data_IF_142315397425
#
_entry.id   IF_142315397425
#
_cell.length_a   1.000
_cell.length_b   1.000
_cell.length_c   1.000
_cell.angle_alpha   90.00
_cell.angle_beta   90.00
_cell.angle_gamma   90.00
#
_symmetry.space_group_name_H-M   'P 1'
#
loop_
_entity.id
_entity.type
_entity.pdbx_description
1 polymer ?
#
# COMPACT_ATOMS: atom_id res chain seq x y z
N UNK A 1 -11.82 24.48 -24.90
CA UNK A 1 -13.06 23.70 -23.78
C UNK A 1 -11.78 22.82 -23.51
N UNK A 2 -11.11 21.92 -24.08
CA UNK A 2 -10.43 20.89 -24.14
C UNK A 2 -9.04 21.20 -23.08
N UNK A 3 -8.30 22.18 -24.06
CA UNK A 3 -7.29 22.82 -23.54
C UNK A 3 -7.28 23.10 -21.71
N UNK A 4 -8.09 23.25 -21.38
CA UNK A 4 -8.58 24.18 -20.00
C UNK A 4 -8.67 22.84 -19.41
N UNK A 5 -9.75 21.94 -19.43
CA UNK A 5 -10.03 20.58 -18.99
C UNK A 5 -8.40 19.79 -18.81
N UNK A 6 -7.39 19.67 -19.27
CA UNK A 6 -6.17 18.99 -19.47
C UNK A 6 -5.55 19.86 -18.05
N UNK A 7 -5.34 21.13 -18.61
CA UNK A 7 -4.48 22.27 -17.57
C UNK A 7 -5.20 21.58 -16.41
N UNK A 8 -6.29 21.86 -16.32
CA UNK A 8 -6.79 21.49 -14.64
C UNK A 8 -6.77 20.16 -14.34
N UNK A 9 -6.72 19.01 -15.02
CA UNK A 9 -6.32 17.62 -14.74
C UNK A 9 -4.92 17.24 -14.57
N UNK A 10 -3.85 18.35 -15.12
CA UNK A 10 -2.85 18.10 -14.76
C UNK A 10 -2.25 18.83 -13.11
N UNK A 11 -3.04 19.98 -13.31
CA UNK A 11 -2.48 20.68 -11.89
C UNK A 11 -2.94 19.83 -10.95
N UNK A 12 -4.09 19.16 -10.68
CA UNK A 12 -4.76 18.09 -9.74
C UNK A 12 -3.74 17.10 -9.47
N UNK A 13 -3.05 16.37 -10.52
CA UNK A 13 -2.29 15.05 -10.53
C UNK A 13 -1.33 15.63 -9.93
N UNK A 14 -0.67 16.65 -9.87
CA UNK A 14 0.69 17.33 -9.81
C UNK A 14 0.48 17.13 -8.09
N UNK A 15 -1.06 17.98 -7.76
CA UNK A 15 -1.17 18.47 -6.47
C UNK A 15 -1.30 17.12 -5.57
N UNK A 16 -2.06 16.04 -6.29
CA UNK A 16 -2.19 14.74 -5.50
C UNK A 16 -0.96 13.85 -5.17
N UNK A 17 -0.13 14.24 -6.06
CA UNK A 17 1.63 13.16 -6.64
C UNK A 17 2.29 13.88 -5.27
N UNK A 18 2.20 15.40 -4.88
CA UNK A 18 3.16 16.13 -3.61
C UNK A 18 2.35 15.47 -2.28
N UNK A 19 0.96 15.68 -2.14
CA UNK A 19 0.14 15.33 -0.81
C UNK A 19 0.44 13.34 -0.55
N UNK A 20 0.49 12.79 -2.10
CA UNK A 20 0.47 11.30 -1.50
C UNK A 20 2.21 11.21 -0.71
N UNK A 21 2.97 12.30 -1.38
CA UNK A 21 4.44 12.20 -1.59
C UNK A 21 4.77 12.60 -0.16
N UNK A 22 3.96 13.51 0.29
CA UNK A 22 4.10 14.14 2.06
C UNK A 22 3.43 13.09 3.32
N UNK A 23 2.68 12.32 2.68
CA UNK A 23 1.67 11.48 3.40
C UNK A 23 2.93 10.08 3.33
N UNK A 24 3.13 9.71 2.83
CA UNK A 24 4.40 8.56 2.72
C UNK A 24 5.81 8.69 3.50
N UNK A 25 5.79 9.81 3.74
CA UNK A 25 7.09 10.51 4.46
C UNK A 25 6.86 10.79 5.64
N UNK A 26 5.27 11.33 5.86
CA UNK A 26 5.17 10.62 7.31
C UNK A 26 4.77 9.70 8.05
N UNK A 27 4.28 8.43 6.87
CA UNK A 27 4.66 7.01 7.27
C UNK A 27 5.70 6.35 7.69
N UNK A 28 6.47 7.02 6.73
CA UNK A 28 8.31 6.39 6.86
C UNK A 28 8.64 6.85 8.63
N UNK A 29 8.47 8.28 8.37
CA UNK A 29 8.62 9.13 10.29
C UNK A 29 8.07 7.72 11.49
N UNK A 30 7.02 7.55 11.07
CA UNK A 30 6.14 6.76 12.31
C UNK A 30 6.75 5.58 12.34
N UNK A 31 7.11 4.77 11.28
CA UNK A 31 7.85 3.19 10.76
C UNK A 31 8.99 3.45 11.78
N UNK A 32 9.76 4.49 11.46
CA UNK A 32 11.59 4.80 12.13
C UNK A 32 11.54 4.51 13.39
N UNK A 33 9.81 5.21 14.27
CA UNK A 33 9.78 5.39 15.33
C UNK A 33 9.01 3.78 15.85
N UNK A 34 8.56 3.10 15.58
CA UNK A 34 7.76 1.94 16.23
C UNK A 34 8.77 1.51 16.48
N UNK A 35 8.26 0.41 17.75
CA UNK A 35 8.77 -0.47 18.91
C UNK A 35 7.30 -1.57 18.93
N UNK A 36 8.53 -3.04 18.49
CA UNK A 36 7.37 -4.26 18.66
C UNK A 36 7.10 -3.97 20.27
N UNK A 37 5.55 -4.45 20.68
CA UNK A 37 5.42 -4.50 22.22
C UNK A 37 6.19 -5.02 22.16
N UNK A 38 6.76 -5.87 23.59
CA UNK A 38 6.94 -7.03 24.05
C UNK A 38 6.17 -7.67 25.13
N UNK A 39 4.59 -6.45 25.53
CA UNK A 39 3.91 -7.39 26.39
C UNK A 39 2.61 -7.75 24.99
N UNK A 40 1.92 -8.70 25.34
CA UNK A 40 0.47 -8.89 25.15
C UNK A 40 0.00 -7.70 25.00
N UNK A 41 -0.91 -7.55 23.79
CA UNK A 41 -1.78 -6.34 23.82
C UNK A 41 -2.90 -6.88 24.65
N UNK A 42 -3.16 -6.03 25.62
CA UNK A 42 -4.50 -6.01 26.29
C UNK A 42 -5.27 -5.69 25.49
N UNK A 43 -6.50 -6.35 25.20
CA UNK A 43 -7.81 -6.80 23.92
C UNK A 43 -7.46 -7.75 23.44
N UNK A 44 -8.77 -8.05 22.88
CA UNK A 44 -9.17 -9.13 22.18
C UNK A 44 -8.59 -8.39 20.46
N UNK A 45 -7.77 -9.07 19.61
CA UNK A 45 -7.23 -8.64 17.99
C UNK A 45 -8.52 -8.05 17.22
N UNK A 46 -8.52 -7.63 16.97
CA UNK A 46 -9.57 -7.20 15.69
C UNK A 46 -10.33 -8.22 14.61
N UNK A 47 -11.72 -8.49 15.26
CA UNK A 47 -12.84 -9.57 14.40
C UNK A 47 -12.86 -9.34 12.95
N UNK A 48 -12.79 -10.58 12.46
CA UNK A 48 -13.01 -10.54 10.07
C UNK A 48 -13.74 -9.43 10.11
N UNK A 49 -15.16 -8.99 11.11
CA UNK A 49 -15.77 -7.91 10.60
C UNK A 49 -14.90 -6.31 10.70
N UNK A 50 -14.26 -6.30 11.42
CA UNK A 50 -13.18 -5.11 11.44
C UNK A 50 -12.40 -5.13 10.22
N UNK A 51 -11.62 -6.01 9.86
CA UNK A 51 -11.22 -6.16 8.71
C UNK A 51 -11.60 -5.88 7.56
N UNK A 52 -12.83 -6.52 7.22
CA UNK A 52 -13.78 -6.83 6.51
C UNK A 52 -14.20 -5.15 5.88
N UNK A 53 -14.56 -4.34 7.08
CA UNK A 53 -14.90 -2.82 6.72
C UNK A 53 -13.53 -2.01 6.49
N UNK A 54 -12.35 -1.80 6.75
CA UNK A 54 -11.21 -1.54 6.36
C UNK A 54 -10.71 -1.55 4.91
N UNK A 55 -10.91 -2.73 4.10
CA UNK A 55 -10.68 -2.94 2.89
C UNK A 55 -11.09 -1.98 2.33
N UNK A 56 -12.81 -1.83 1.90
CA UNK A 56 -13.36 -1.09 1.37
C UNK A 56 -12.72 0.49 1.51
N UNK A 57 -12.58 0.88 2.74
CA UNK A 57 -11.90 2.30 3.17
C UNK A 57 -10.50 2.76 2.63
N UNK A 58 -10.08 1.63 2.19
CA UNK A 58 -8.63 1.22 2.02
C UNK A 58 -8.20 2.23 0.54
N UNK A 59 -7.61 3.51 0.16
CA UNK A 59 -7.20 3.90 -0.90
C UNK A 59 -6.68 2.66 -1.89
N UNK A 60 -5.59 2.08 -1.29
CA UNK A 60 -4.47 1.24 -2.15
C UNK A 60 -5.51 -0.16 -2.62
N UNK A 61 -6.52 -0.11 -2.12
CA UNK A 61 -7.20 -1.40 -2.88
C UNK A 61 -8.06 -0.84 -4.31
N UNK A 62 -8.32 -0.04 -3.87
CA UNK A 62 -9.06 0.80 -4.60
C UNK A 62 -8.10 1.06 -6.24
N UNK A 63 -7.04 1.27 -5.80
CA UNK A 63 -5.89 1.79 -6.80
C UNK A 63 -5.18 0.37 -7.45
N UNK A 64 -5.59 -0.81 -6.89
CA UNK A 64 -4.89 -1.68 -7.42
C UNK A 64 -6.18 -2.74 -8.02
N UNK A 65 -7.61 -2.62 -7.62
CA UNK A 65 -8.71 -2.47 -8.57
C UNK A 65 -9.21 -2.10 -9.91
N UNK A 66 -8.67 -0.56 -10.19
CA UNK A 66 -8.33 0.12 -11.67
C UNK A 66 -7.04 -0.55 -11.87
N UNK A 67 -6.18 -0.32 -11.50
CA UNK A 67 -5.18 -1.35 -12.04
C UNK A 67 -4.85 -2.11 -13.03
N UNK A 68 -5.66 -3.18 -12.16
CA UNK A 68 -5.73 -4.83 -12.32
C UNK A 68 -7.13 -4.17 -13.88
N UNK A 69 -7.87 -4.04 -13.80
CA UNK A 69 -9.06 -3.12 -15.05
C UNK A 69 -8.22 -2.52 -16.05
N UNK A 70 -7.14 -1.63 -16.18
CA UNK A 70 -6.89 -0.82 -17.10
C UNK A 70 -5.67 -1.85 -17.72
N UNK A 71 -5.40 -2.91 -16.78
CA UNK A 71 -4.31 -3.60 -17.70
C UNK A 71 -3.88 -4.59 -18.28
N UNK A 72 -5.32 -5.31 -17.71
CA UNK A 72 -5.76 -6.85 -17.78
C UNK A 72 -7.26 -7.06 -18.81
N UNK A 73 -7.84 -5.94 -18.48
CA UNK A 73 -9.08 -6.08 -19.12
C UNK A 73 -9.40 -5.37 -20.91
N UNK A 74 -9.67 -5.89 -21.67
CA UNK A 74 -9.47 -5.70 -23.24
C UNK A 74 -10.44 -4.81 -23.25
N UNK A 75 -10.59 -3.81 -23.87
CA UNK A 75 -11.65 -3.03 -24.39
C UNK A 75 -12.69 -3.73 -25.37
N UNK A 76 -13.98 -3.95 -24.80
CA UNK A 76 -15.09 -4.35 -25.94
C UNK A 76 -15.46 -5.91 -24.99
N UNK A 77 -14.59 -6.15 -23.91
CA UNK A 77 -14.99 -7.63 -22.80
C UNK A 77 -16.38 -7.41 -22.45
N UNK A 78 -16.79 -8.22 -22.38
CA UNK A 78 -17.85 -8.68 -21.68
C UNK A 78 -17.80 -8.19 -19.79
N UNK A 79 -18.53 -6.91 -19.39
CA UNK A 79 -18.43 -6.68 -18.32
C UNK A 79 -18.34 -7.75 -17.01
N UNK A 80 -19.29 -8.71 -17.32
CA UNK A 80 -19.55 -9.76 -15.74
C UNK A 80 -17.64 -10.47 -15.94
N UNK A 81 -17.73 -10.98 -17.35
CA UNK A 81 -16.54 -12.00 -17.30
C UNK A 81 -15.36 -11.60 -17.25
N UNK A 82 -15.31 -9.76 -17.61
CA UNK A 82 -13.98 -9.03 -17.39
C UNK A 82 -13.78 -8.89 -15.22
N UNK A 83 -15.13 -8.59 -14.97
CA UNK A 83 -15.47 -8.73 -13.63
C UNK A 83 -14.76 -9.52 -12.47
N UNK A 84 -15.19 -10.81 -12.76
CA UNK A 84 -15.40 -12.14 -12.33
C UNK A 84 -14.04 -12.64 -12.52
N UNK A 85 -13.17 -12.36 -13.77
CA UNK A 85 -11.99 -12.52 -13.82
C UNK A 85 -11.31 -12.01 -12.80
N UNK A 86 -10.91 -10.75 -12.75
CA UNK A 86 -9.88 -10.06 -11.97
C UNK A 86 -10.46 -10.25 -10.80
N UNK A 87 -11.85 -10.38 -10.03
CA UNK A 87 -11.88 -10.47 -8.85
C UNK A 87 -11.49 -11.89 -8.32
N UNK A 88 -11.71 -13.05 -9.06
CA UNK A 88 -11.08 -14.15 -9.09
C UNK A 88 -9.35 -14.16 -8.64
N UNK A 89 -9.09 -13.63 -9.76
CA UNK A 89 -7.43 -13.14 -9.77
C UNK A 89 -6.68 -12.90 -8.66
N UNK A 90 -7.65 -11.66 -8.22
CA UNK A 90 -7.56 -10.84 -6.98
C UNK A 90 -7.13 -11.64 -5.41
N UNK A 91 -8.63 -12.11 -5.50
CA UNK A 91 -8.94 -13.53 -4.30
C UNK A 91 -7.57 -14.40 -4.14
N UNK A 92 -7.22 -15.00 -5.24
CA UNK A 92 -6.48 -16.29 -4.64
C UNK A 92 -4.99 -15.48 -5.15
N UNK A 93 -4.63 -14.60 -5.44
CA UNK A 93 -3.32 -13.81 -5.34
C UNK A 93 -3.71 -13.16 -3.75
N UNK A 94 -4.39 -12.83 -3.06
CA UNK A 94 -4.50 -12.33 -1.80
C UNK A 94 -4.42 -13.46 -0.73
N UNK A 95 -5.39 -14.44 -0.87
CA UNK A 95 -5.38 -15.72 -0.54
C UNK A 95 -3.78 -16.19 0.32
N UNK A 96 -3.34 -16.17 -0.84
CA UNK A 96 -1.89 -17.00 -0.84
C UNK A 96 -0.71 -15.64 0.21
N UNK A 97 -1.10 -14.79 -1.15
CA UNK A 97 0.51 -13.47 -0.46
C UNK A 97 -0.04 -13.25 0.62
N UNK A 98 -1.28 -12.95 1.28
CA UNK A 98 -1.25 -12.14 2.76
C UNK A 98 -0.50 -13.17 3.89
N UNK A 99 -1.42 -14.32 3.43
CA UNK A 99 -0.47 -15.26 4.87
C UNK A 99 1.19 -15.25 4.68
N UNK A 100 1.29 -15.57 3.48
CA UNK A 100 3.03 -15.91 3.09
C UNK A 100 3.78 -14.25 3.84
N UNK A 101 3.20 -13.03 3.74
CA UNK A 101 3.85 -11.80 4.24
C UNK A 101 3.39 -11.62 5.74
N UNK A 102 2.02 -11.85 6.08
CA UNK A 102 1.73 -12.03 7.64
C UNK A 102 3.10 -13.29 8.45
N UNK A 103 3.27 -14.49 7.79
CA UNK A 103 4.22 -14.89 8.19
C UNK A 103 5.36 -14.62 8.41
N UNK A 104 6.15 -14.07 7.29
CA UNK A 104 7.52 -13.75 6.88
C UNK A 104 7.44 -12.16 7.99
N UNK A 105 6.27 -11.83 8.57
CA UNK A 105 6.61 -10.72 8.70
C UNK A 105 6.48 -11.03 10.58
N UNK A 106 5.86 -11.84 11.14
CA UNK A 106 5.62 -12.41 12.55
C UNK A 106 7.40 -13.34 12.56
N UNK A 107 8.12 -14.07 11.66
CA UNK A 107 9.18 -14.43 11.89
C UNK A 107 10.21 -13.46 12.20
N UNK A 108 10.00 -12.40 11.00
CA UNK A 108 11.35 -11.31 11.31
C UNK A 108 10.89 -10.64 12.50
N UNK A 109 9.26 -10.36 13.04
CA UNK A 109 9.53 -9.67 14.44
C UNK A 109 9.60 -10.66 15.77
N UNK A 110 9.36 -11.60 15.65
CA UNK A 110 9.86 -12.46 16.60
C UNK A 110 11.84 -12.48 16.64
N UNK A 111 12.29 -12.33 16.09
CA UNK A 111 13.49 -12.56 16.04
C UNK A 111 14.21 -11.20 16.31
N UNK A 112 13.64 -10.30 15.54
CA UNK A 112 14.17 -8.95 15.71
C UNK A 112 13.98 -8.01 17.49
N UNK A 113 12.33 -8.76 17.55
CA UNK A 113 11.64 -7.96 18.84
C UNK A 113 12.86 -7.44 20.43
N UNK A 114 12.89 -6.51 20.40
CA UNK A 114 13.74 -5.93 21.65
C UNK A 114 15.34 -6.32 21.72
N UNK A 115 15.51 -6.02 20.46
CA UNK A 115 17.11 -6.62 20.18
C UNK A 115 17.67 -4.99 20.03
N UNK A 116 19.12 -4.95 19.16
CA UNK A 116 19.33 -3.94 18.74
C UNK A 116 19.24 -3.48 17.58
N UNK A 117 18.91 -4.95 16.64
CA UNK A 117 18.68 -5.12 15.53
C UNK A 117 17.24 -4.13 15.41
N UNK A 118 16.15 -4.22 16.16
CA UNK A 118 14.68 -3.67 15.48
C UNK A 118 14.63 -2.36 15.04
N UNK A 119 15.82 -1.41 16.04
CA UNK A 119 15.80 -0.23 15.39
C UNK A 119 16.49 -0.01 14.31
N UNK A 120 17.79 -0.96 14.03
CA UNK A 120 17.94 -0.63 12.24
C UNK A 120 17.41 -1.50 11.37
N UNK A 121 16.40 -2.14 11.51
CA UNK A 121 15.51 -2.74 10.53
C UNK A 121 14.45 -1.87 10.08
N UNK A 122 13.64 -1.38 11.50
CA UNK A 122 12.99 -0.12 10.98
C UNK A 122 13.04 1.24 10.38
N UNK A 123 14.30 1.32 10.97
CA UNK A 123 15.08 2.80 10.54
C UNK A 123 15.45 2.34 8.82
N UNK A 124 15.90 1.41 8.30
CA UNK A 124 16.61 0.86 6.85
C UNK A 124 14.99 1.04 6.15
N UNK A 125 14.05 0.31 6.72
CA UNK A 125 12.67 0.54 6.13
C UNK A 125 11.97 2.15 5.60
N UNK A 126 12.15 2.74 7.00
CA UNK A 126 11.49 4.34 6.63
C UNK A 126 12.78 4.62 5.46
N UNK A 127 14.20 4.24 5.33
CA UNK A 127 15.21 5.26 4.73
C UNK A 127 14.74 4.79 3.09
N UNK A 128 14.37 3.52 3.16
CA UNK A 128 14.06 2.96 1.95
C UNK A 128 12.76 3.52 0.88
N UNK A 129 11.64 3.83 2.16
CA UNK A 129 10.49 4.33 1.40
C UNK A 129 10.82 5.74 1.14
N UNK A 130 11.67 6.27 1.67
CA UNK A 130 12.13 7.97 1.84
C UNK A 130 12.81 8.16 0.18
N UNK A 131 13.75 7.24 -0.19
CA UNK A 131 14.12 6.90 -1.32
C UNK A 131 13.38 7.14 -2.87
N UNK A 132 12.78 5.48 -2.27
CA UNK A 132 11.33 5.49 -3.43
C UNK A 132 10.69 6.84 -3.86
N UNK A 133 10.05 7.34 -2.25
CA UNK A 133 9.35 8.91 -2.93
C UNK A 133 10.07 9.99 -3.29
N UNK A 134 11.54 9.94 -3.13
CA UNK A 134 11.98 10.96 -4.07
C UNK A 134 12.38 10.17 -5.57
N UNK A 135 12.56 9.29 -5.54
CA UNK A 135 12.72 8.76 -6.99
C UNK A 135 11.42 8.82 -7.99
N UNK A 136 10.27 8.49 -7.03
CA UNK A 136 9.21 9.31 -7.81
C UNK A 136 8.57 9.87 -8.13
N UNK A 137 9.30 11.15 -7.18
CA UNK A 137 9.04 12.13 -6.86
C UNK A 137 9.91 13.19 -8.26
N UNK A 138 10.99 12.49 -8.46
CA UNK A 138 11.90 13.28 -9.54
C UNK A 138 12.92 12.10 -10.57
N UNK A 139 12.38 10.98 -10.74
CA UNK A 139 12.86 10.32 -11.28
C UNK A 139 12.30 10.53 -12.93
N UNK A 140 11.34 11.12 -12.96
CA UNK A 140 11.09 11.49 -14.00
C UNK A 140 12.04 12.49 -15.28
N UNK A 141 12.94 13.07 -13.97
CA UNK A 141 13.87 14.22 -14.62
C UNK A 141 15.47 13.86 -14.75
N UNK A 142 15.34 12.75 -14.84
CA UNK A 142 16.30 11.70 -15.26
C UNK A 142 16.63 11.21 -16.44
#
# INVERSE_FOLDING_TARGET
TQSLSSAASDVYKRQMKYLSAAYIIYLAWRVANMRLKTNPVEGLPPGFVAGLIVHPLNPKAWGMITAAFTSFVTPGSDVFTATLSVALVLIVCQAILHPLWAGAGQVIASTIQGTRAERGVFLALALLTVITVFYVLFGDVI
#
